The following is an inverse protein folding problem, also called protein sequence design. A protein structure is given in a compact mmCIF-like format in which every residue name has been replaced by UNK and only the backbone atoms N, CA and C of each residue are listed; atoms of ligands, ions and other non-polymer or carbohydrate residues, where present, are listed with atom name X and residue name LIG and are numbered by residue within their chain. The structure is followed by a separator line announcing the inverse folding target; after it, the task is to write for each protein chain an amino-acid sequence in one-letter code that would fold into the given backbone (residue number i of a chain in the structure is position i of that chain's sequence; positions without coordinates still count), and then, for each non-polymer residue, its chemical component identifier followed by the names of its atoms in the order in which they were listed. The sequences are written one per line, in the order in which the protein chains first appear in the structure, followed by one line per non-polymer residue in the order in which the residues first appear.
data_IF_922401294345
#
_entry.id   IF_922401294345
#
_cell.length_a   1.000
_cell.length_b   1.000
_cell.length_c   1.000
_cell.angle_alpha   90.00
_cell.angle_beta   90.00
_cell.angle_gamma   90.00
#
_symmetry.space_group_name_H-M   'P 1'
#
loop_
_entity.id
_entity.type
_entity.pdbx_description
1 polymer ?
#
# COMPACT_ATOMS: atom_id res chain seq x y z
N UNK A 1 6.66 -12.27 9.35
CA UNK A 1 7.20 -11.14 8.47
C UNK A 1 8.43 -10.35 9.33
N UNK A 2 9.22 -9.74 9.23
CA UNK A 2 9.77 -8.93 10.42
C UNK A 2 9.79 -7.31 10.03
N UNK A 3 9.16 -6.50 10.56
CA UNK A 3 8.45 -5.42 11.05
C UNK A 3 9.74 -4.29 9.60
N UNK A 4 9.32 -3.72 8.91
CA UNK A 4 9.79 -2.88 7.54
C UNK A 4 9.10 -1.65 7.75
N UNK A 5 9.90 -1.14 7.46
CA UNK A 5 9.46 0.78 6.63
C UNK A 5 10.10 1.40 5.72
N UNK A 6 8.97 1.03 4.20
CA UNK A 6 9.07 2.15 3.08
C UNK A 6 9.09 3.43 3.45
N UNK A 7 9.43 4.18 2.51
CA UNK A 7 8.98 5.48 1.88
C UNK A 7 8.81 5.17 0.61
N UNK A 8 7.31 5.55 0.04
CA UNK A 8 6.61 5.32 -0.98
C UNK A 8 6.55 6.40 -1.49
N UNK A 9 6.84 6.85 -2.95
CA UNK A 9 6.26 7.48 -3.40
C UNK A 9 5.06 7.51 -4.64
N UNK A 10 5.07 8.30 -5.66
CA UNK A 10 3.57 7.80 -6.56
C UNK A 10 3.70 6.48 -7.71
N UNK A 11 4.83 5.63 -7.51
CA UNK A 11 5.22 4.66 -8.52
C UNK A 11 4.27 3.73 -7.60
N UNK A 12 3.67 2.86 -8.16
CA UNK A 12 2.67 1.31 -7.16
C UNK A 12 4.07 0.69 -6.97
N UNK A 13 3.44 0.55 -5.60
CA UNK A 13 4.66 -0.56 -4.90
C UNK A 13 4.20 -2.07 -4.25
N UNK A 14 4.48 -3.20 -4.23
CA UNK A 14 3.26 -4.06 -3.95
C UNK A 14 4.10 -4.05 -2.33
N UNK A 15 2.45 -4.31 -1.61
CA UNK A 15 2.99 -4.90 -0.30
C UNK A 15 2.90 -6.25 -0.02
N UNK A 16 1.92 -6.90 -0.18
CA UNK A 16 1.56 -7.97 -0.22
C UNK A 16 1.75 -8.88 -1.39
N UNK A 17 1.68 -10.35 -1.48
CA UNK A 17 2.00 -11.12 -2.81
C UNK A 17 0.87 -11.93 -2.77
N UNK A 18 -0.46 -11.99 -1.40
CA UNK A 18 -1.53 -12.40 -1.25
C UNK A 18 -1.73 -13.83 -0.60
N UNK A 19 -0.27 -14.53 -0.08
CA UNK A 19 -0.21 -15.39 0.53
C UNK A 19 -0.10 -15.23 2.20
N UNK A 20 0.00 -13.88 2.88
CA UNK A 20 0.26 -13.93 4.16
C UNK A 20 -0.71 -12.96 4.59
N UNK A 21 -1.23 -12.80 5.89
CA UNK A 21 -1.66 -11.65 6.66
C UNK A 21 -0.39 -10.57 7.15
N UNK A 22 -0.45 -9.01 6.79
CA UNK A 22 0.17 -8.56 7.30
C UNK A 22 -0.38 -7.32 8.23
N UNK A 23 -0.23 -6.53 8.82
CA UNK A 23 -0.40 -5.33 9.40
C UNK A 23 0.42 -4.47 8.21
N UNK A 24 -0.16 -3.11 8.18
CA UNK A 24 0.27 -2.16 7.61
C UNK A 24 -0.21 -0.25 8.09
N UNK A 25 0.73 0.26 8.07
CA UNK A 25 0.71 1.45 9.09
C UNK A 25 1.01 2.15 7.73
N UNK A 26 -0.07 3.06 7.70
CA UNK A 26 0.24 4.30 6.46
C UNK A 26 0.24 5.53 7.39
N UNK A 27 1.76 6.66 7.39
CA UNK A 27 1.35 7.56 7.37
C UNK A 27 1.63 8.65 6.67
N UNK A 28 0.61 9.68 6.40
CA UNK A 28 0.77 10.51 4.95
C UNK A 28 -1.18 9.78 4.47
N UNK A 29 -1.21 10.13 3.12
CA UNK A 29 -2.53 9.94 2.42
C UNK A 29 -1.58 8.84 1.14
N UNK A 30 -2.59 8.10 1.03
CA UNK A 30 -1.83 6.70 0.13
C UNK A 30 -3.04 6.25 -0.58
N UNK A 31 -3.09 6.02 -2.20
CA UNK A 31 -4.24 4.85 -2.44
C UNK A 31 -3.67 3.87 -2.99
N UNK A 32 -4.30 3.01 -2.34
CA UNK A 32 -4.31 1.55 -2.34
C UNK A 32 -5.32 0.77 -3.01
N UNK A 33 -4.50 -0.32 -3.63
CA UNK A 33 -5.76 -1.28 -4.77
C UNK A 33 -5.41 -2.56 -4.28
N UNK A 34 -6.04 -3.53 -4.98
CA UNK A 34 -5.85 -5.36 -4.54
C UNK A 34 -5.39 -5.44 -6.75
N UNK A 35 -4.67 -5.76 -6.95
CA UNK A 35 -4.26 -6.22 -8.42
C UNK A 35 -3.32 -7.34 -8.70
N UNK A 36 -3.51 -8.91 -8.95
CA UNK A 36 -2.72 -9.78 -9.37
C UNK A 36 -1.58 -9.13 -9.37
N UNK A 37 -1.60 -7.48 -10.65
CA UNK A 37 -0.14 -7.19 -11.88
C UNK A 37 -0.06 -5.93 -11.37
N UNK A 38 1.07 -5.37 -11.54
CA UNK A 38 1.46 -3.56 -11.23
C UNK A 38 0.39 -3.36 -11.55
N UNK A 39 -0.59 -2.38 -11.03
CA UNK A 39 -1.50 -1.24 -11.71
C UNK A 39 -1.09 -0.29 -12.40
N UNK A 40 -1.70 0.17 -13.60
CA UNK A 40 -1.72 1.51 -14.45
C UNK A 40 -1.71 3.00 -13.64
N UNK A 41 -1.56 3.65 -14.10
CA UNK A 41 -1.26 4.74 -13.50
C UNK A 41 -3.49 5.65 -12.93
N UNK A 42 -3.86 4.90 -14.05
CA UNK A 42 -5.29 5.65 -13.80
C UNK A 42 -6.58 4.07 -13.05
N UNK A 43 -5.43 3.38 -12.64
CA UNK A 43 -6.31 2.22 -11.85
C UNK A 43 -7.37 2.94 -10.50
N UNK A 44 -8.06 2.63 -10.85
CA UNK A 44 -9.23 2.62 -9.44
C UNK A 44 -8.57 2.39 -8.19
N UNK A 45 -8.56 2.75 -6.75
CA UNK A 45 -7.90 2.56 -5.62
C UNK A 45 -8.89 3.28 -4.46
N UNK A 46 -8.61 2.84 -3.30
CA UNK A 46 -9.09 3.41 -2.07
C UNK A 46 -8.19 4.47 -1.57
N UNK A 47 -8.21 5.71 -1.23
CA UNK A 47 -7.53 6.66 -0.53
C UNK A 47 -7.84 6.37 1.06
N UNK A 48 -6.53 6.52 1.57
CA UNK A 48 -6.25 6.45 3.14
C UNK A 48 -5.41 6.88 3.57
N UNK A 49 -5.76 7.98 4.69
CA UNK A 49 -4.77 8.31 5.39
C UNK A 49 -4.82 8.60 6.54
N UNK A 50 -3.35 8.11 7.12
CA UNK A 50 -2.93 8.09 8.93
C UNK A 50 -3.72 7.03 9.62
N UNK A 51 -3.83 5.94 9.13
CA UNK A 51 -4.56 4.63 9.08
C UNK A 51 -3.57 3.20 9.62
N UNK A 52 -4.18 2.71 9.78
CA UNK A 52 -3.64 0.82 10.26
C UNK A 52 -4.54 0.08 9.35
N UNK A 53 -4.37 -1.10 8.38
CA UNK A 53 -5.08 -1.76 7.97
C UNK A 53 -4.15 -3.31 8.09
N UNK A 54 -5.34 -4.25 8.49
CA UNK A 54 -4.72 -6.10 8.20
C UNK A 54 -5.21 -6.43 6.88
N UNK A 55 -4.40 -6.54 6.17
CA UNK A 55 -4.45 -7.65 5.13
C UNK A 55 -4.24 -8.83 4.53
N UNK A 56 -5.59 -9.23 4.55
CA UNK A 56 -5.15 -11.21 4.63
C UNK A 56 -5.66 -11.55 3.33
N UNK A 57 -4.95 -12.87 3.08
CA UNK A 57 -5.04 -13.43 1.84
C UNK A 57 -6.24 -13.43 1.43
N UNK A 58 -6.55 -13.62 0.06
CA UNK A 58 -5.81 -13.60 -1.09
C UNK A 58 -5.36 -12.26 -1.89
N UNK A 59 -5.68 -11.43 -0.65
CA UNK A 59 -5.36 -9.96 -1.39
C UNK A 59 -3.95 -9.36 -1.61
N UNK A 60 -3.99 -9.10 -3.15
CA UNK A 60 -2.21 -8.93 -3.52
C UNK A 60 -2.21 -7.19 -3.78
N UNK A 61 -1.90 -6.50 -2.62
CA UNK A 61 -2.12 -5.37 -2.29
C UNK A 61 -1.16 -4.46 -2.86
N UNK A 62 -1.52 -3.25 -3.84
CA UNK A 62 -0.51 -2.04 -3.85
C UNK A 62 -0.86 -0.63 -3.49
N UNK A 63 0.66 -0.27 -3.15
CA UNK A 63 0.39 1.23 -2.24
C UNK A 63 1.33 2.41 -3.51
N UNK A 64 0.42 3.70 -3.41
CA UNK A 64 1.28 4.52 -3.99
C UNK A 64 0.97 5.64 -3.29
N UNK A 65 1.91 6.84 -3.06
CA UNK A 65 1.44 8.01 -2.40
C UNK A 65 0.27 8.94 -3.31
N UNK A 66 -0.71 9.39 -2.28
CA UNK A 66 -2.13 10.18 -3.32
C UNK A 66 -1.25 11.25 -4.01
N UNK A 67 -1.67 11.88 -5.06
CA UNK A 67 -1.17 12.95 -5.83
C UNK A 67 -0.78 14.34 -5.05
N UNK A 68 -1.89 14.87 -4.22
CA UNK A 68 -0.60 15.90 -3.38
C UNK A 68 0.10 15.79 -2.69
N UNK A 69 0.77 14.33 -2.09
CA UNK A 69 1.60 13.91 -1.32
C UNK A 69 2.80 13.45 -1.82
N UNK A 70 3.94 13.94 -1.95
CA UNK A 70 5.17 13.84 -2.86
C UNK A 70 5.62 12.39 -2.32
N UNK A 71 5.72 12.01 -0.90
CA UNK A 71 5.97 10.51 -0.66
C UNK A 71 4.91 10.62 0.82
N UNK A 72 5.13 9.22 1.00
CA UNK A 72 4.43 8.63 2.27
C UNK A 72 5.26 7.62 3.02
N UNK A 73 5.08 7.55 4.36
CA UNK A 73 5.87 6.57 5.31
C UNK A 73 4.82 5.36 5.46
N UNK A 74 5.16 4.07 4.91
CA UNK A 74 4.28 2.68 5.05
C UNK A 74 5.13 1.79 6.42
N UNK A 75 4.62 1.08 7.23
CA UNK A 75 5.75 0.29 8.10
C UNK A 75 4.42 -0.82 7.77
N UNK A 76 5.54 -2.58 7.91
CA UNK A 76 4.66 -3.59 7.67
C UNK A 76 5.05 -4.76 8.58
N UNK A 77 3.98 -5.58 8.95
CA UNK A 77 4.57 -6.22 10.06
C UNK A 77 3.75 -7.32 9.55
#
# INVERSE_FOLDING_TARGET
MATTAKTIGRDWQQITDGTQSVLVQITGSADVCDSPVKPGEDQPAHSFSNTELTVTPPTTMWIRSSWFEGNIRVVVS
#
